data_IF_783874663243
#
_entry.id   IF_783874663243
#
_cell.length_a   1.000
_cell.length_b   1.000
_cell.length_c   1.000
_cell.angle_alpha   90.00
_cell.angle_beta   90.00
_cell.angle_gamma   90.00
#
_symmetry.space_group_name_H-M   'P 1'
#
loop_
_entity.id
_entity.type
_entity.pdbx_description
1 polymer ?
#
# COMPACT_ATOMS: atom_id res chain seq x y z
N UNK A 1 -17.77 -11.86 5.82
CA UNK A 1 -18.87 -12.59 5.18
C UNK A 1 -18.77 -13.73 4.86
N UNK A 2 -20.19 -14.87 5.03
CA UNK A 2 -19.57 -16.38 4.72
C UNK A 2 -18.74 -16.36 3.95
N UNK A 3 -17.38 -17.69 3.52
CA UNK A 3 -16.85 -18.18 2.89
C UNK A 3 -17.83 -19.80 2.79
N UNK A 4 -18.13 -20.14 1.66
CA UNK A 4 -18.70 -21.47 1.35
C UNK A 4 -17.63 -21.99 0.56
N UNK A 5 -16.71 -23.21 0.68
CA UNK A 5 -16.51 -23.99 -0.27
C UNK A 5 -17.21 -24.57 -1.01
N UNK A 6 -17.21 -24.84 -2.13
CA UNK A 6 -18.25 -25.80 -2.92
C UNK A 6 -17.49 -27.06 -3.19
N UNK A 7 -17.99 -27.54 -3.80
CA UNK A 7 -17.40 -29.29 -4.86
C UNK A 7 -17.26 -28.75 -6.06
N UNK A 8 -15.93 -28.66 -6.77
CA UNK A 8 -16.00 -27.59 -8.13
C UNK A 8 -16.84 -28.45 -8.99
N UNK A 9 -17.08 -29.56 -8.75
CA UNK A 9 -18.55 -29.81 -10.15
C UNK A 9 -19.97 -29.87 -9.26
N UNK A 10 -19.76 -29.21 -8.74
CA UNK A 10 -21.28 -28.17 -8.07
C UNK A 10 -21.40 -26.97 -7.97
N UNK A 11 -20.00 -25.94 -8.69
CA UNK A 11 -20.27 -24.77 -8.79
C UNK A 11 -21.38 -23.98 -9.51
N UNK A 12 -21.51 -24.74 -10.54
CA UNK A 12 -22.91 -23.99 -11.14
C UNK A 12 -24.36 -23.88 -10.53
N UNK A 13 -24.17 -24.98 -9.93
CA UNK A 13 -25.47 -25.61 -9.32
C UNK A 13 -25.40 -24.52 -7.94
N UNK A 14 -24.72 -24.52 -7.56
CA UNK A 14 -24.35 -23.83 -5.89
C UNK A 14 -24.81 -22.11 -6.69
N UNK A 15 -23.91 -21.41 -7.70
CA UNK A 15 -24.43 -19.70 -8.57
C UNK A 15 -26.05 -20.06 -8.45
N UNK A 16 -26.84 -21.07 -8.92
CA UNK A 16 -27.67 -20.97 -9.61
C UNK A 16 -28.75 -20.93 -8.13
N UNK A 17 -28.64 -21.87 -7.12
CA UNK A 17 -29.65 -21.55 -5.66
C UNK A 17 -29.03 -20.08 -5.24
N UNK A 18 -27.97 -19.41 -4.99
CA UNK A 18 -27.80 -18.10 -4.87
C UNK A 18 -28.76 -17.23 -5.50
N UNK A 19 -28.63 -17.08 -7.31
CA UNK A 19 -29.45 -16.23 -7.83
C UNK A 19 -30.99 -16.56 -7.62
N UNK A 20 -31.44 -17.95 -7.40
CA UNK A 20 -32.73 -18.43 -6.68
C UNK A 20 -33.08 -17.31 -5.58
N UNK A 21 -32.17 -17.28 -4.72
CA UNK A 21 -32.34 -16.74 -3.20
C UNK A 21 -32.29 -14.81 -3.13
N UNK A 22 -31.99 -14.36 -4.60
CA UNK A 22 -31.83 -13.04 -4.91
C UNK A 22 -30.63 -12.74 -4.56
N UNK A 23 -29.29 -13.41 -4.68
CA UNK A 23 -28.12 -12.78 -4.84
C UNK A 23 -27.87 -12.46 -6.30
N UNK A 24 -27.09 -11.57 -6.18
CA UNK A 24 -26.30 -11.13 -7.22
C UNK A 24 -24.90 -11.35 -7.31
N UNK A 25 -24.63 -12.22 -8.30
CA UNK A 25 -22.77 -11.82 -8.47
C UNK A 25 -22.02 -10.79 -8.73
N UNK A 26 -21.31 -10.13 -8.24
CA UNK A 26 -20.48 -9.04 -8.28
C UNK A 26 -19.37 -9.43 -9.73
N UNK A 27 -19.52 -8.97 -10.56
CA UNK A 27 -18.92 -9.19 -12.30
C UNK A 27 -17.59 -7.87 -11.99
N UNK A 28 -16.45 -8.40 -11.55
CA UNK A 28 -15.24 -7.36 -12.27
C UNK A 28 -14.89 -7.79 -13.67
N UNK A 29 -14.97 -8.70 -14.61
CA UNK A 29 -15.28 -9.00 -15.38
C UNK A 29 -16.14 -9.77 -16.58
N UNK A 30 -16.34 -9.48 -17.83
CA UNK A 30 -17.14 -10.44 -18.50
C UNK A 30 -16.98 -12.40 -17.65
N UNK A 31 -18.08 -12.96 -17.92
CA UNK A 31 -18.15 -14.21 -17.47
C UNK A 31 -17.07 -14.77 -17.96
N UNK A 32 -16.84 -14.90 -19.34
CA UNK A 32 -16.05 -15.88 -20.02
C UNK A 32 -14.22 -15.91 -19.73
N UNK A 33 -13.82 -14.38 -19.66
CA UNK A 33 -12.80 -13.72 -18.95
C UNK A 33 -12.64 -14.03 -17.82
N UNK A 34 -13.23 -14.30 -17.00
CA UNK A 34 -13.23 -14.50 -15.67
C UNK A 34 -12.68 -16.22 -15.20
N UNK A 35 -13.67 -17.13 -16.40
CA UNK A 35 -13.09 -18.16 -16.30
C UNK A 35 -11.92 -19.30 -16.96
N UNK A 36 -11.22 -17.93 -17.85
CA UNK A 36 -10.06 -18.59 -18.41
C UNK A 36 -9.19 -17.68 -17.02
N UNK A 37 -9.26 -16.10 -16.45
CA UNK A 37 -7.83 -15.34 -15.33
C UNK A 37 -7.96 -16.30 -14.28
N UNK A 38 -9.58 -16.64 -13.55
CA UNK A 38 -9.35 -17.13 -12.18
C UNK A 38 -9.49 -18.91 -12.60
N UNK A 39 -9.95 -19.22 -13.33
CA UNK A 39 -10.35 -20.65 -13.08
C UNK A 39 -10.87 -21.28 -11.87
N UNK A 40 -10.91 -22.73 -11.51
CA UNK A 40 -11.55 -22.76 -10.48
C UNK A 40 -11.39 -22.63 -8.76
N UNK A 41 -10.38 -22.28 -8.94
CA UNK A 41 -9.60 -21.68 -7.24
C UNK A 41 -10.05 -20.15 -7.25
N UNK A 42 -10.88 -19.44 -8.05
CA UNK A 42 -11.44 -18.12 -7.73
C UNK A 42 -12.37 -17.97 -6.47
N UNK A 43 -12.65 -17.18 -6.01
CA UNK A 43 -13.62 -16.89 -4.69
C UNK A 43 -14.54 -15.49 -6.00
N UNK A 44 -15.92 -15.94 -5.93
CA UNK A 44 -16.82 -15.47 -6.50
C UNK A 44 -17.32 -14.91 -5.27
N UNK A 45 -17.95 -13.30 -5.57
CA UNK A 45 -18.66 -12.70 -4.38
C UNK A 45 -20.12 -11.96 -4.76
N UNK A 46 -20.84 -13.20 -4.19
CA UNK A 46 -22.64 -12.62 -4.28
C UNK A 46 -23.00 -11.28 -3.23
N UNK A 47 -23.83 -10.58 -3.57
CA UNK A 47 -24.52 -9.79 -2.35
C UNK A 47 -26.36 -10.06 -2.74
N UNK A 48 -26.89 -9.84 -1.85
CA UNK A 48 -28.27 -9.68 -2.23
C UNK A 48 -27.83 -7.94 -1.67
N UNK A 49 -28.72 -7.56 -2.88
CA UNK A 49 -29.13 -5.99 -2.42
C UNK A 49 -30.28 -5.55 -2.07
N UNK A 50 -31.02 -6.82 -0.93
CA UNK A 50 -32.31 -5.83 -0.14
C UNK A 50 -31.47 -5.88 1.18
N UNK A 51 -31.00 -6.90 1.69
CA UNK A 51 -30.05 -6.42 2.98
C UNK A 51 -28.78 -6.31 3.06
N UNK A 52 -28.29 -6.26 1.72
CA UNK A 52 -26.32 -6.07 1.52
C UNK A 52 -25.74 -7.40 2.00
N UNK A 53 -26.69 -8.62 2.34
CA UNK A 53 -25.93 -10.31 3.03
C UNK A 53 -24.79 -10.69 1.58
N UNK A 54 -23.41 -10.51 1.94
CA UNK A 54 -22.58 -11.07 0.82
C UNK A 54 -22.19 -12.35 1.27
N UNK A 55 -21.79 -12.89 0.57
CA UNK A 55 -21.36 -13.98 0.45
C UNK A 55 -20.53 -14.75 -0.82
N UNK A 56 -19.71 -15.36 -0.07
CA UNK A 56 -17.92 -15.60 -1.23
C UNK A 56 -18.52 -17.14 -1.38
N UNK A 57 -18.71 -17.85 -2.45
CA UNK A 57 -18.25 -19.30 -2.94
C UNK A 57 -16.67 -19.45 -3.71
N UNK A 58 -16.20 -20.32 -3.31
CA UNK A 58 -14.88 -20.92 -3.34
C UNK A 58 -14.97 -22.32 -3.82
N UNK A 59 -14.27 -22.46 -4.94
CA UNK A 59 -14.03 -24.24 -5.30
C UNK A 59 -12.55 -24.40 -5.71
N UNK A 60 -11.85 -23.46 -5.12
CA UNK A 60 -10.39 -23.83 -4.78
C UNK A 60 -10.31 -22.78 -3.65
N UNK A 61 -9.03 -23.69 -2.98
CA UNK A 61 -8.64 -23.20 -1.56
C UNK A 61 -7.29 -22.24 -1.79
N UNK A 62 -6.62 -21.94 -2.70
CA UNK A 62 -5.60 -21.04 -3.02
C UNK A 62 -5.26 -20.86 -4.71
N UNK A 63 -4.74 -19.42 -4.67
CA UNK A 63 -4.74 -19.06 -5.83
C UNK A 63 -3.58 -19.72 -6.74
N UNK A 64 -3.84 -19.72 -8.40
CA UNK A 64 -3.09 -20.82 -8.82
C UNK A 64 -1.21 -20.32 -9.28
N UNK A 65 -1.13 -18.99 -8.40
CA UNK A 65 0.08 -18.29 -8.68
C UNK A 65 0.72 -19.24 -7.95
N UNK A 66 0.04 -19.39 -6.46
CA UNK A 66 0.63 -20.14 -4.93
C UNK A 66 1.46 -21.36 -5.55
N UNK A 67 2.73 -21.45 -5.27
CA UNK A 67 3.31 -22.66 -4.89
C UNK A 67 2.81 -24.08 -4.13
N UNK A 68 1.98 -23.67 -3.70
CA UNK A 68 1.23 -24.69 -2.42
C UNK A 68 0.47 -25.62 -3.19
N UNK A 69 0.33 -26.80 -2.91
CA UNK A 69 -0.48 -28.11 -2.93
C UNK A 69 -1.60 -28.45 -2.10
N UNK A 70 -2.46 -27.78 -2.26
CA UNK A 70 -3.40 -28.10 -1.40
C UNK A 70 -5.15 -28.26 -2.06
N UNK A 71 -4.94 -29.62 -2.34
CA UNK A 71 -6.41 -30.29 -3.08
C UNK A 71 -7.65 -29.86 -2.44
N UNK A 72 -8.47 -29.34 -2.86
CA UNK A 72 -9.58 -29.03 -2.77
C UNK A 72 -10.71 -30.02 -2.28
N UNK A 73 -10.65 -31.43 -3.14
CA UNK A 73 -11.26 -32.35 -2.87
C UNK A 73 -10.80 -33.04 -1.93
N UNK A 74 -9.58 -33.50 -2.05
CA UNK A 74 -9.31 -33.84 -0.53
C UNK A 74 -9.45 -33.00 0.88
N UNK A 75 -9.55 -31.63 0.83
CA UNK A 75 -9.95 -31.32 2.53
C UNK A 75 -11.84 -31.36 2.12
N UNK A 76 -12.07 -31.45 1.14
CA UNK A 76 -13.65 -31.96 1.08
C UNK A 76 -14.14 -32.92 1.69
N UNK A 77 -13.16 -34.30 1.38
CA UNK A 77 -13.30 -35.39 1.80
C UNK A 77 -13.24 -35.66 3.51
N UNK A 78 -12.42 -34.48 3.99
CA UNK A 78 -12.40 -34.45 5.50
C UNK A 78 -13.14 -33.79 6.20
N UNK A 79 -14.19 -33.19 5.80
CA UNK A 79 -15.07 -32.07 6.13
C UNK A 79 -15.60 -32.40 7.13
N UNK A 80 -16.03 -31.82 8.42
CA UNK A 80 -16.84 -32.05 9.65
C UNK A 80 -17.78 -31.91 9.83
N UNK A 81 -18.80 -31.46 10.70
CA UNK A 81 -20.46 -31.56 11.01
C UNK A 81 -20.21 -30.47 12.74
N UNK A 82 -20.71 -29.05 12.28
CA UNK A 82 -20.97 -28.55 13.31
C UNK A 82 -22.08 -28.08 13.35
N UNK A 83 -22.75 -28.05 14.74
CA UNK A 83 -24.06 -27.59 15.30
C UNK A 83 -24.23 -26.05 15.01
N UNK A 84 -25.15 -25.54 14.51
CA UNK A 84 -25.13 -24.03 14.14
C UNK A 84 -26.78 -23.70 14.38
N UNK A 85 -27.05 -22.73 15.30
CA UNK A 85 -28.39 -22.79 15.51
C UNK A 85 -29.02 -24.21 15.65
N UNK A 86 -28.75 -25.81 16.15
CA UNK A 86 -29.16 -26.67 15.78
C UNK A 86 -29.52 -27.23 15.22
N UNK A 87 -29.15 -26.93 13.48
CA UNK A 87 -28.71 -27.18 12.22
C UNK A 87 -27.14 -28.08 12.00
N UNK A 88 -27.34 -29.11 11.47
CA UNK A 88 -25.38 -29.27 11.14
C UNK A 88 -25.25 -28.40 9.79
N UNK A 89 -24.00 -27.81 9.98
CA UNK A 89 -23.59 -27.80 8.87
C UNK A 89 -22.21 -28.02 8.67
N UNK A 90 -21.52 -28.44 7.59
CA UNK A 90 -20.26 -28.91 6.93
C UNK A 90 -19.24 -27.80 7.08
N UNK A 91 -18.11 -28.21 7.90
CA UNK A 91 -17.11 -27.09 7.95
C UNK A 91 -15.66 -27.74 7.90
N UNK A 92 -14.54 -27.34 7.43
CA UNK A 92 -13.64 -27.53 7.07
C UNK A 92 -12.62 -28.81 8.38
N UNK A 93 -12.62 -29.74 9.05
CA UNK A 93 -11.67 -30.18 9.86
C UNK A 93 -10.54 -29.07 10.31
N UNK A 94 -10.68 -28.86 11.68
CA UNK A 94 -9.64 -27.92 12.51
C UNK A 94 -8.66 -27.84 11.91
N UNK A 95 -7.71 -29.18 11.49
CA UNK A 95 -6.28 -29.07 11.01
C UNK A 95 -6.64 -28.23 9.37
N UNK A 96 -7.51 -28.52 8.79
CA UNK A 96 -7.41 -27.91 7.37
C UNK A 96 -7.77 -26.28 7.14
N UNK A 97 -8.87 -26.04 8.10
CA UNK A 97 -9.65 -25.12 8.30
C UNK A 97 -8.11 -24.18 9.13
N UNK A 98 -7.31 -24.43 10.20
CA UNK A 98 -6.40 -23.36 10.27
C UNK A 98 -5.10 -24.05 9.49
N UNK A 99 -4.93 -24.51 8.44
CA UNK A 99 -3.92 -24.60 7.36
C UNK A 99 -4.80 -23.62 6.64
N UNK A 100 -5.49 -23.26 5.57
CA UNK A 100 -6.38 -22.36 4.64
C UNK A 100 -6.47 -20.94 5.42
N UNK A 101 -6.71 -21.28 6.58
CA UNK A 101 -6.58 -19.42 7.43
C UNK A 101 -5.24 -18.88 6.98
N UNK A 102 -4.14 -19.36 7.64
CA UNK A 102 -3.09 -19.18 7.67
C UNK A 102 -2.72 -18.88 6.21
N UNK A 103 -2.81 -19.15 5.31
CA UNK A 103 -2.91 -19.17 3.64
C UNK A 103 -3.69 -18.35 3.29
N UNK A 104 -4.80 -17.70 3.66
CA UNK A 104 -5.64 -16.53 3.15
C UNK A 104 -4.89 -15.51 4.18
N UNK A 105 -4.63 -15.55 5.53
CA UNK A 105 -3.73 -14.44 6.02
C UNK A 105 -2.55 -14.31 4.92
N UNK A 106 -1.45 -14.49 4.90
CA UNK A 106 -0.24 -14.58 3.73
C UNK A 106 -0.85 -14.01 2.54
N UNK A 107 -2.26 -14.93 1.79
CA UNK A 107 -2.80 -13.90 0.75
C UNK A 107 -3.41 -12.76 0.88
N UNK A 108 -3.30 -12.08 1.99
CA UNK A 108 -4.10 -10.44 2.52
C UNK A 108 -2.96 -9.78 2.90
N UNK A 109 -1.49 -10.85 3.23
CA UNK A 109 -0.48 -9.88 3.52
C UNK A 109 -0.50 -9.80 5.39
N UNK A 110 -1.06 -10.35 6.24
CA UNK A 110 -1.64 -10.32 7.54
C UNK A 110 -2.14 -8.59 7.60
N UNK A 111 -2.64 -7.88 6.90
CA UNK A 111 -2.83 -6.38 6.71
C UNK A 111 -4.17 -6.55 7.83
N UNK A 112 -4.58 -7.18 7.95
CA UNK A 112 -5.76 -6.94 9.44
C UNK A 112 -5.34 -7.86 10.58
N UNK A 113 -5.66 -7.31 11.89
CA UNK A 113 -5.59 -7.77 13.05
C UNK A 113 -6.69 -9.13 13.53
N UNK A 114 -7.40 -8.81 12.54
CA UNK A 114 -8.67 -10.11 13.47
C UNK A 114 -7.93 -11.49 12.83
N UNK A 115 -7.16 -11.48 11.48
CA UNK A 115 -6.38 -12.82 11.15
C UNK A 115 -5.99 -13.42 12.42
N UNK A 116 -5.02 -12.70 13.12
CA UNK A 116 -4.36 -13.36 14.19
C UNK A 116 -5.36 -13.53 15.14
N UNK A 117 -6.61 -12.42 15.85
CA UNK A 117 -7.02 -12.87 16.39
C UNK A 117 -8.03 -13.99 15.96
N UNK A 118 -8.52 -14.25 15.05
CA UNK A 118 -9.44 -15.37 14.67
C UNK A 118 -8.70 -16.89 14.72
N UNK A 119 -6.93 -16.79 14.30
CA UNK A 119 -6.13 -17.51 14.63
C UNK A 119 -6.09 -17.93 16.69
N UNK A 120 -5.70 -17.05 17.26
CA UNK A 120 -5.51 -17.72 18.83
C UNK A 120 -6.86 -17.98 19.13
N UNK A 121 -8.13 -17.26 18.22
CA UNK A 121 -9.82 -17.86 19.01
C UNK A 121 -9.39 -18.79 18.86
N UNK A 122 -9.45 -19.41 17.27
CA UNK A 122 -10.01 -20.92 16.68
C UNK A 122 -8.91 -22.02 17.89
N UNK A 123 -7.34 -21.38 18.04
CA UNK A 123 -6.63 -22.61 18.88
C UNK A 123 -7.09 -22.65 20.44
N UNK A 124 -7.69 -21.68 20.72
CA UNK A 124 -8.12 -21.40 22.22
C UNK A 124 -9.52 -22.71 22.23
N UNK A 125 -10.26 -22.53 20.92
CA UNK A 125 -11.63 -22.96 21.10
C UNK A 125 -11.55 -24.44 20.62
N UNK A 126 -10.06 -24.80 20.21
CA UNK A 126 -9.82 -26.25 19.50
C UNK A 126 -9.13 -27.07 20.26
N UNK A 127 -8.66 -27.16 21.50
CA UNK A 127 -7.47 -27.73 22.11
C UNK A 127 -7.30 -28.72 22.13
N UNK A 128 -8.09 -29.86 21.60
CA UNK A 128 -7.62 -31.08 20.74
C UNK A 128 -6.99 -31.34 19.57
N UNK A 129 -6.74 -30.06 18.79
CA UNK A 129 -6.02 -30.24 17.14
C UNK A 129 -5.21 -31.57 17.45
N UNK A 130 -4.59 -32.35 15.99
CA UNK A 130 -3.86 -33.47 16.13
C UNK A 130 -2.64 -32.30 15.15
N UNK A 131 -1.58 -31.75 16.13
CA UNK A 131 -0.77 -31.11 15.82
C UNK A 131 0.32 -31.82 15.15
N UNK A 132 0.41 -33.36 14.83
CA UNK A 132 1.06 -34.13 14.35
C UNK A 132 0.36 -34.48 12.74
N UNK A 133 -0.90 -34.17 12.13
CA UNK A 133 -1.66 -34.57 10.94
C UNK A 133 -1.35 -33.01 10.73
N UNK A 134 -1.59 -31.91 11.35
CA UNK A 134 -1.48 -30.66 10.85
C UNK A 134 -0.66 -30.04 10.10
N UNK A 135 1.16 -30.29 10.63
CA UNK A 135 2.28 -30.34 10.79
C UNK A 135 2.62 -31.15 9.11
N UNK A 136 2.22 -32.46 9.37
CA UNK A 136 2.40 -33.18 8.08
C UNK A 136 1.53 -32.73 6.34
N UNK A 137 0.52 -32.45 6.71
CA UNK A 137 -0.60 -31.53 5.96
C UNK A 137 -0.05 -30.38 5.34
N UNK A 138 0.13 -29.93 6.19
CA UNK A 138 0.86 -28.04 5.91
C UNK A 138 2.45 -28.72 5.39
N UNK A 139 3.29 -29.43 5.56
CA UNK A 139 4.36 -30.74 4.92
C UNK A 139 3.82 -30.52 3.42
N UNK A 140 3.31 -31.28 3.22
CA UNK A 140 2.75 -32.13 2.06
C UNK A 140 2.27 -31.24 0.88
N UNK A 141 1.58 -30.15 2.00
CA UNK A 141 0.88 -28.71 0.56
C UNK A 141 1.91 -28.02 0.67
N UNK A 142 3.18 -28.21 0.65
CA UNK A 142 4.44 -27.26 0.82
C UNK A 142 3.79 -25.71 1.75
N UNK A 143 2.98 -25.64 2.72
CA UNK A 143 2.24 -24.52 3.49
C UNK A 143 3.24 -24.52 4.85
N UNK A 144 4.00 -25.09 5.13
CA UNK A 144 4.60 -24.84 6.80
C UNK A 144 5.26 -24.02 7.18
N UNK A 145 5.41 -23.30 6.09
CA UNK A 145 6.30 -21.49 6.64
C UNK A 145 5.47 -20.73 6.55
N UNK A 146 3.85 -21.41 6.03
CA UNK A 146 1.99 -20.13 6.25
C UNK A 146 1.69 -20.31 7.38
N UNK A 147 1.46 -21.92 7.89
CA UNK A 147 1.03 -22.06 9.09
C UNK A 147 1.71 -21.55 9.98
N UNK A 148 3.45 -21.70 10.14
CA UNK A 148 4.10 -21.30 11.42
C UNK A 148 4.19 -19.34 11.25
N UNK A 149 3.89 -18.95 10.66
CA UNK A 149 3.93 -17.56 10.11
C UNK A 149 2.62 -17.19 11.20
N UNK A 150 1.76 -17.71 10.81
CA UNK A 150 0.02 -17.47 11.35
C UNK A 150 0.07 -17.86 12.84
N UNK A 151 0.77 -19.00 13.49
CA UNK A 151 0.93 -19.51 14.72
C UNK A 151 1.61 -18.37 15.23
N UNK A 152 3.16 -18.31 14.75
CA UNK A 152 3.73 -17.35 15.64
C UNK A 152 3.36 -15.97 16.07
N UNK A 153 2.82 -14.93 14.72
CA UNK A 153 2.14 -14.12 14.93
C UNK A 153 0.44 -14.10 16.22
N UNK A 154 0.05 -15.16 16.20
CA UNK A 154 -1.18 -15.65 17.21
C UNK A 154 -0.06 -15.65 18.83
N UNK A 155 1.11 -16.10 18.70
CA UNK A 155 2.10 -16.42 19.71
C UNK A 155 2.48 -15.00 20.41
N UNK A 156 3.23 -14.43 19.50
CA UNK A 156 3.64 -13.11 19.84
C UNK A 156 2.89 -11.96 20.10
N UNK A 157 1.28 -12.13 20.05
CA UNK A 157 0.48 -10.56 19.79
C UNK A 157 -0.67 -10.94 20.57
N UNK A 158 -0.61 -12.46 21.02
CA UNK A 158 -1.97 -12.56 21.56
C UNK A 158 -1.79 -13.24 23.24
N UNK A 159 -0.20 -13.85 22.98
CA UNK A 159 0.03 -14.84 24.06
C UNK A 159 -0.45 -15.99 24.23
N UNK A 160 -0.78 -16.88 23.04
CA UNK A 160 -1.72 -17.89 22.57
C UNK A 160 -0.61 -19.06 22.89
N UNK A 161 -0.79 -19.71 23.59
CA UNK A 161 0.03 -21.25 23.94
C UNK A 161 0.33 -22.17 22.91
N UNK A 162 1.45 -22.31 22.63
CA UNK A 162 1.69 -23.45 21.46
C UNK A 162 2.35 -24.61 22.00
N UNK A 163 2.30 -25.76 21.67
CA UNK A 163 3.26 -27.12 21.95
C UNK A 163 4.56 -27.18 21.88
N UNK A 164 5.36 -27.29 22.79
CA UNK A 164 6.74 -27.10 22.64
C UNK A 164 7.30 -27.29 21.93
N UNK A 165 7.12 -28.53 20.89
CA UNK A 165 7.76 -28.69 19.65
C UNK A 165 7.34 -27.94 18.72
N UNK A 166 6.23 -27.12 18.90
CA UNK A 166 5.89 -25.94 17.48
C UNK A 166 6.77 -24.44 17.94
N UNK A 167 6.39 -24.51 19.32
CA UNK A 167 7.41 -23.34 19.71
C UNK A 167 8.61 -23.52 19.15
N UNK A 168 9.28 -24.41 19.72
CA UNK A 168 10.98 -24.19 19.05
C UNK A 168 11.36 -24.58 17.48
N UNK A 169 9.90 -24.92 16.67
CA UNK A 169 9.88 -24.61 15.44
C UNK A 169 10.24 -23.36 14.78
N UNK A 170 9.47 -22.82 15.66
CA UNK A 170 9.18 -20.44 15.06
C UNK A 170 10.38 -20.77 15.64
N UNK A 171 11.15 -20.61 16.58
CA UNK A 171 11.95 -20.31 17.42
C UNK A 171 13.65 -20.36 16.41
N UNK A 172 13.61 -21.72 15.34
CA UNK A 172 14.54 -21.90 14.99
C UNK A 172 14.36 -21.51 13.05
N UNK A 173 12.99 -21.22 12.88
CA UNK A 173 12.91 -20.77 11.78
C UNK A 173 13.15 -19.16 11.09
N UNK A 174 14.64 -18.92 11.17
CA UNK A 174 14.65 -17.55 10.91
C UNK A 174 14.11 -16.60 9.67
N UNK A 175 14.03 -17.43 8.74
CA UNK A 175 12.91 -16.83 7.76
C UNK A 175 11.15 -16.53 7.73
N UNK A 176 10.88 -17.41 8.51
CA UNK A 176 9.64 -17.32 9.75
C UNK A 176 9.60 -15.89 10.25
N UNK A 177 10.41 -15.71 11.54
CA UNK A 177 10.63 -14.77 12.47
C UNK A 177 10.72 -13.73 11.68
N UNK A 178 11.82 -13.36 10.21
CA UNK A 178 11.93 -12.20 9.52
C UNK A 178 10.92 -11.84 8.92
N UNK A 179 9.86 -12.46 8.38
CA UNK A 179 8.60 -12.75 7.98
C UNK A 179 7.40 -11.78 8.91
N UNK A 180 7.74 -12.23 10.28
CA UNK A 180 6.33 -12.20 11.13
C UNK A 180 6.87 -10.37 11.78
N UNK A 181 8.48 -10.32 11.31
CA UNK A 181 8.94 -9.17 11.90
C UNK A 181 8.66 -7.85 11.07
N UNK A 182 8.63 -8.01 9.78
CA UNK A 182 8.44 -7.37 8.82
C UNK A 182 6.96 -6.74 8.67
N UNK A 183 6.02 -8.15 9.11
CA UNK A 183 4.90 -8.03 9.36
C UNK A 183 4.31 -6.99 10.24
N UNK A 184 5.25 -6.94 11.70
CA UNK A 184 5.41 -6.23 12.76
C UNK A 184 5.26 -5.15 12.28
N UNK A 185 6.41 -4.39 11.47
CA UNK A 185 6.74 -3.34 11.20
C UNK A 185 5.65 -2.68 10.52
N UNK A 186 5.32 -2.99 9.46
CA UNK A 186 4.12 -2.98 8.73
C UNK A 186 2.81 -2.33 9.07
N UNK A 187 2.57 -2.80 10.55
CA UNK A 187 1.56 -2.54 10.83
C UNK A 187 1.51 -1.58 12.23
N UNK A 188 2.76 -1.34 12.63
CA UNK A 188 3.37 0.24 13.67
C UNK A 188 3.30 1.04 13.05
N UNK A 189 3.83 1.01 12.16
CA UNK A 189 3.97 1.88 10.81
C UNK A 189 2.73 3.40 10.14
N UNK A 190 1.64 2.70 10.71
CA UNK A 190 0.03 2.90 10.00
C UNK A 190 0.55 3.57 8.59
N UNK A 191 0.95 2.98 7.89
CA UNK A 191 1.40 3.15 6.77
C UNK A 191 0.43 3.12 5.86
N UNK A 192 0.09 4.19 5.21
CA UNK A 192 -1.50 4.26 4.22
C UNK A 192 -1.47 4.23 3.00
N UNK A 193 -0.28 2.97 2.78
CA UNK A 193 0.00 1.90 1.52
C UNK A 193 0.05 0.81 1.44
N UNK A 194 -1.78 0.07 2.71
CA UNK A 194 -1.89 -0.92 3.04
C UNK A 194 -1.68 -1.76 2.00
N UNK A 195 -1.71 -1.03 0.42
CA UNK A 195 -1.43 -1.78 -1.10
C UNK A 195 0.05 -1.84 -1.41
N UNK A 196 1.02 -2.38 -0.81
CA UNK A 196 2.30 -2.37 -1.59
C UNK A 196 2.60 -3.83 -1.70
N UNK A 197 2.58 -3.93 -3.19
CA UNK A 197 2.57 -5.41 -3.75
C UNK A 197 3.95 -5.99 -3.82
N UNK A 198 4.70 -5.07 -3.41
CA UNK A 198 6.09 -5.80 -3.52
C UNK A 198 6.88 -6.61 -2.08
N UNK A 199 6.34 -5.34 -0.85
CA UNK A 199 6.35 -6.44 -0.04
C UNK A 199 5.39 -7.24 0.37
N UNK A 200 3.84 -7.41 -0.27
CA UNK A 200 3.13 -8.71 -0.33
C UNK A 200 3.85 -9.79 -0.83
N UNK A 201 4.30 -9.60 -2.10
CA UNK A 201 5.14 -10.47 -3.38
C UNK A 201 6.41 -11.14 -2.20
N UNK A 202 7.08 -10.21 -1.38
CA UNK A 202 8.20 -10.43 -1.02
C UNK A 202 7.55 -11.39 0.28
N UNK A 203 6.54 -11.35 1.16
CA UNK A 203 6.24 -12.35 1.99
C UNK A 203 5.93 -13.60 1.43
N UNK A 204 5.10 -13.59 0.66
CA UNK A 204 4.50 -14.80 -0.21
C UNK A 204 5.85 -15.37 -0.95
N UNK A 205 7.11 -15.26 -1.29
CA UNK A 205 8.51 -15.49 -1.91
C UNK A 205 8.88 -16.22 -0.74
N UNK A 206 9.24 -15.51 0.67
CA UNK A 206 9.88 -15.78 1.70
C UNK A 206 9.46 -17.26 2.13
N UNK A 207 7.78 -17.27 2.42
CA UNK A 207 6.96 -18.39 2.76
C UNK A 207 6.97 -19.40 2.15
N UNK A 208 7.22 -19.60 0.79
CA UNK A 208 7.62 -20.30 -0.05
C UNK A 208 8.22 -21.41 0.78
N UNK A 209 8.39 -22.95 0.29
CA UNK A 209 9.08 -24.03 0.47
C UNK A 209 10.53 -24.14 -0.04
N UNK A 210 11.44 -23.54 0.66
CA UNK A 210 12.71 -23.11 -0.28
C UNK A 210 13.15 -22.57 -1.40
N UNK A 211 14.15 -21.57 -1.75
CA UNK A 211 14.42 -20.93 -2.66
C UNK A 211 13.84 -21.73 -4.14
N UNK A 212 13.95 -22.52 -4.55
CA UNK A 212 13.49 -22.73 -5.68
C UNK A 212 11.75 -22.25 -5.53
N UNK A 213 11.27 -23.02 -4.48
CA UNK A 213 9.93 -23.04 -4.53
C UNK A 213 9.29 -21.35 -4.19
N UNK A 214 10.09 -20.65 -3.67
CA UNK A 214 10.40 -18.89 -4.34
C UNK A 214 10.26 -18.46 -5.95
N UNK A 215 11.43 -19.25 -6.51
CA UNK A 215 11.67 -18.82 -7.62
C UNK A 215 10.52 -19.32 -8.66
N UNK A 216 9.53 -20.36 -8.46
CA UNK A 216 8.77 -20.86 -8.89
C UNK A 216 7.13 -20.30 -8.62
N UNK A 217 7.12 -19.49 -7.23
CA UNK A 217 6.12 -18.61 -7.20
C UNK A 217 6.37 -17.49 -7.77
N UNK A 218 7.74 -16.50 -7.98
CA UNK A 218 7.88 -15.69 -8.81
C UNK A 218 7.40 -15.83 -10.15
N UNK A 219 7.70 -16.88 -11.04
CA UNK A 219 7.44 -17.15 -12.55
C UNK A 219 6.08 -17.28 -12.64
N UNK A 220 5.36 -18.22 -11.68
CA UNK A 220 3.78 -17.94 -11.52
C UNK A 220 3.66 -16.64 -11.75
N UNK A 221 3.45 -15.97 -10.63
CA UNK A 221 2.97 -14.29 -10.16
C UNK A 221 3.59 -13.85 -11.14
N UNK A 222 4.92 -13.84 -12.29
CA UNK A 222 4.80 -13.30 -13.34
C UNK A 222 4.28 -13.35 -14.53
N UNK A 223 3.93 -14.32 -14.87
CA UNK A 223 3.45 -15.16 -15.96
C UNK A 223 1.83 -15.42 -16.09
N UNK A 224 1.11 -15.76 -14.71
CA UNK A 224 -0.26 -15.79 -14.75
C UNK A 224 -1.10 -14.89 -15.27
N UNK A 225 -1.71 -14.91 -15.93
CA UNK A 225 -2.74 -13.96 -16.28
C UNK A 225 -3.94 -13.46 -15.01
N UNK A 226 -4.08 -12.06 -14.88
CA UNK A 226 -5.23 -11.70 -13.91
C UNK A 226 -6.06 -10.55 -14.57
N UNK A 227 -7.49 -10.37 -13.69
CA UNK A 227 -8.15 -9.35 -14.17
C UNK A 227 -7.82 -8.25 -14.43
N UNK A 228 -6.63 -7.89 -13.99
CA UNK A 228 -5.83 -6.86 -14.00
C UNK A 228 -5.22 -6.53 -15.75
N UNK A 229 -4.68 -7.19 -16.56
CA UNK A 229 -4.30 -7.93 -17.42
C UNK A 229 -5.38 -7.08 -18.84
N UNK A 230 -6.22 -7.77 -18.04
CA UNK A 230 -7.70 -7.82 -19.50
C UNK A 230 -7.78 -6.46 -19.08
N UNK A 231 -8.32 -5.35 -17.56
CA UNK A 231 -8.22 -3.93 -17.91
C UNK A 231 -7.22 -2.99 -18.57
N UNK A 232 -6.32 -3.43 -18.85
CA UNK A 232 -4.88 -3.05 -18.95
C UNK A 232 -4.90 -2.88 -20.59
N UNK A 233 -4.87 -4.47 -21.06
CA UNK A 233 -5.67 -4.51 -22.74
C UNK A 233 -6.62 -5.35 -22.67
N UNK A 234 -8.12 -5.49 -23.25
CA UNK A 234 -8.99 -5.85 -24.16
C UNK A 234 -8.58 -6.65 -25.37
N UNK A 235 -8.00 -7.77 -24.99
CA UNK A 235 -8.34 -8.91 -25.98
C UNK A 235 -9.48 -10.01 -26.46
N UNK A 236 -9.67 -9.77 -27.79
CA UNK A 236 -10.96 -11.07 -27.91
C UNK A 236 -10.39 -12.59 -27.70
N UNK A 237 -11.32 -13.24 -27.53
CA UNK A 237 -11.13 -14.82 -27.35
C UNK A 237 -10.23 -15.75 -27.66
N UNK A 238 -10.07 -15.45 -29.05
CA UNK A 238 -9.20 -16.00 -29.65
C UNK A 238 -7.30 -16.20 -29.25
N UNK A 239 -7.22 -14.46 -28.71
CA UNK A 239 -6.17 -13.86 -28.75
C UNK A 239 -5.53 -14.11 -26.85
N UNK A 240 -6.48 -14.84 -26.35
CA UNK A 240 -6.52 -14.17 -24.64
C UNK A 240 -5.06 -15.32 -24.30
N UNK A 241 -4.43 -16.63 -24.98
CA UNK A 241 -3.37 -16.56 -24.70
C UNK A 241 -1.79 -16.25 -24.93
N UNK A 242 -1.85 -14.31 -25.45
CA UNK A 242 -1.33 -13.79 -25.17
C UNK A 242 -0.83 -12.66 -23.75
N UNK A 243 -2.05 -12.84 -23.36
CA UNK A 243 -1.95 -12.45 -22.21
C UNK A 243 -0.58 -12.60 -21.44
N UNK A 244 -0.12 -13.67 -21.41
CA UNK A 244 0.86 -14.43 -20.68
C UNK A 244 2.36 -13.51 -20.95
N UNK A 245 2.33 -12.68 -22.16
CA UNK A 245 3.02 -12.29 -22.38
C UNK A 245 2.72 -10.61 -22.13
N UNK A 246 1.56 -9.98 -21.81
CA UNK A 246 1.11 -9.13 -21.64
C UNK A 246 1.48 -8.81 -20.71
N UNK A 247 0.77 -9.78 -19.49
CA UNK A 247 1.01 -9.94 -17.76
C UNK A 247 2.84 -9.04 -17.53
N UNK A 248 3.93 -9.72 -18.09
CA UNK A 248 5.48 -9.17 -17.78
C UNK A 248 5.52 -7.60 -18.28
N UNK A 249 4.71 -7.25 -19.78
CA UNK A 249 4.90 -6.06 -19.59
C UNK A 249 4.59 -4.91 -19.03
N UNK A 250 2.76 -5.68 -18.36
CA UNK A 250 2.27 -4.58 -17.47
C UNK A 250 3.04 -4.52 -16.37
N UNK A 251 3.27 -5.39 -15.66
CA UNK A 251 4.08 -5.13 -14.48
C UNK A 251 5.34 -4.42 -14.53
N UNK A 252 6.48 -4.84 -15.46
CA UNK A 252 7.20 -3.98 -15.62
C UNK A 252 7.11 -2.22 -15.86
N UNK A 253 6.05 -2.05 -16.99
CA UNK A 253 5.30 -0.76 -16.90
C UNK A 253 5.21 -0.38 -15.12
N UNK A 254 4.62 -1.02 -14.63
CA UNK A 254 3.69 -0.94 -12.91
C UNK A 254 5.12 -0.49 -12.35
N UNK A 255 6.00 -1.77 -12.46
CA UNK A 255 7.50 -1.03 -11.63
C UNK A 255 8.59 0.32 -12.05
N UNK A 256 8.03 0.40 -13.43
CA UNK A 256 8.86 1.44 -13.52
C UNK A 256 8.18 2.97 -13.35
N UNK A 257 6.88 3.06 -13.98
CA UNK A 257 5.96 4.03 -13.17
C UNK A 257 6.25 3.91 -11.40
N UNK A 258 6.17 3.20 -10.55
CA UNK A 258 6.49 3.32 -9.24
C UNK A 258 7.57 3.93 -8.73
N UNK A 259 9.15 3.47 -9.42
CA UNK A 259 10.25 3.64 -9.42
C UNK A 259 10.43 4.74 -9.91
N UNK A 260 9.80 5.55 -10.81
CA UNK A 260 9.44 7.05 -10.68
C UNK A 260 9.07 7.96 -10.13
N UNK A 261 7.77 6.88 -9.77
CA UNK A 261 7.20 7.89 -8.50
C UNK A 261 7.94 7.79 -7.38
N UNK A 262 8.46 7.11 -6.76
CA UNK A 262 9.21 6.81 -5.49
C UNK A 262 10.29 7.80 -5.97
N UNK A 263 11.06 7.95 -7.10
CA UNK A 263 11.62 9.32 -7.30
C UNK A 263 11.12 10.35 -7.07
N UNK A 264 10.33 10.33 -7.46
CA UNK A 264 9.14 11.83 -7.64
C UNK A 264 9.02 11.51 -5.65
N UNK A 265 8.85 10.56 -5.25
CA UNK A 265 7.35 10.96 -3.77
C UNK A 265 8.88 10.99 -3.02
N UNK A 266 10.28 11.26 -3.12
CA UNK A 266 11.08 11.47 -1.91
C UNK A 266 10.94 12.67 -1.79
N UNK A 267 10.35 13.74 -1.95
CA UNK A 267 9.92 14.94 -1.95
C UNK A 267 8.41 15.01 -0.91
N UNK A 268 8.35 15.43 -0.06
CA UNK A 268 7.52 15.78 0.87
C UNK A 268 6.22 15.49 0.78
N UNK A 269 5.11 14.57 1.30
CA UNK A 269 4.06 14.69 1.19
C UNK A 269 3.34 15.92 1.06
N UNK A 270 2.06 16.09 0.19
CA UNK A 270 2.20 17.61 0.42
C UNK A 270 0.98 17.85 1.77
N UNK A 271 1.31 18.82 3.14
CA UNK A 271 0.91 19.42 4.03
C UNK A 271 0.95 20.96 3.85
N UNK A 272 -0.49 21.37 3.30
CA UNK A 272 -0.10 22.78 3.68
C UNK A 272 0.02 23.75 4.47
N UNK A 273 1.02 24.65 4.36
CA UNK A 273 1.39 25.19 6.27
C UNK A 273 0.00 26.41 5.96
N UNK A 274 -0.35 26.20 7.25
CA UNK A 274 -1.24 27.50 8.05
C UNK A 274 -0.93 28.63 7.73
N UNK A 275 -2.21 29.57 7.15
CA UNK A 275 -1.48 30.84 6.43
C UNK A 275 -0.59 32.17 7.39
N UNK A 276 -0.76 31.77 8.54
CA UNK A 276 0.00 32.57 9.62
C UNK A 276 1.57 32.15 9.06
N UNK A 277 2.04 30.73 9.47
CA UNK A 277 3.38 30.53 9.78
C UNK A 277 3.68 30.88 7.67
N UNK A 278 2.84 30.88 6.56
CA UNK A 278 3.00 31.43 5.38
C UNK A 278 3.52 33.28 5.31
N UNK A 279 2.98 33.86 6.15
CA UNK A 279 2.93 35.22 6.29
C UNK A 279 3.90 35.17 6.91
N UNK A 280 4.62 34.27 8.24
CA UNK A 280 5.68 34.56 8.73
C UNK A 280 6.71 34.53 8.14
N UNK A 281 6.90 33.09 7.22
CA UNK A 281 7.94 33.15 5.98
C UNK A 281 8.49 34.31 5.51
N UNK A 282 6.97 34.92 4.54
CA UNK A 282 7.01 35.87 3.79
C UNK A 282 8.06 36.94 4.57
N UNK A 283 7.39 37.54 5.69
CA UNK A 283 7.78 38.26 6.79
C UNK A 283 9.14 38.37 7.16
N UNK A 284 9.62 37.16 7.50
CA UNK A 284 10.84 36.88 7.92
C UNK A 284 12.16 36.99 6.84
N UNK A 285 11.69 36.51 5.35
CA UNK A 285 12.54 37.09 4.58
C UNK A 285 12.41 38.77 4.40
N UNK A 286 11.69 39.46 4.64
CA UNK A 286 11.74 41.05 4.33
C UNK A 286 11.30 41.05 2.93
N UNK A 287 10.36 40.03 2.26
CA UNK A 287 10.02 39.91 1.15
C UNK A 287 8.77 41.33 0.53
N UNK A 288 9.72 42.16 -0.41
CA UNK A 288 9.21 43.35 -1.15
C UNK A 288 8.75 43.72 -2.66
N UNK A 289 8.15 44.19 -3.15
CA UNK A 289 8.30 44.31 -4.43
C UNK A 289 9.22 43.86 -5.62
N UNK A 290 10.14 44.27 -5.51
CA UNK A 290 10.87 44.16 -6.53
C UNK A 290 11.79 42.48 -6.34
N UNK A 291 11.22 41.62 -5.24
CA UNK A 291 11.43 39.98 -5.29
C UNK A 291 10.95 39.04 -6.19
N UNK A 292 11.48 38.24 -6.53
CA UNK A 292 11.52 36.77 -7.48
C UNK A 292 11.10 35.92 -5.92
N UNK A 293 10.03 35.60 -5.63
CA UNK A 293 10.08 34.15 -4.87
C UNK A 293 10.05 32.91 -5.65
N UNK A 294 10.48 32.25 -5.07
CA UNK A 294 10.54 30.45 -5.70
C UNK A 294 9.67 29.93 -4.38
N UNK A 295 8.95 28.95 -4.41
CA UNK A 295 8.44 28.36 -3.88
C UNK A 295 8.46 26.77 -4.09
N UNK A 296 9.39 25.91 -3.77
CA UNK A 296 9.75 24.61 -3.82
C UNK A 296 9.33 23.72 -2.96
N UNK A 297 8.01 22.72 -4.15
CA UNK A 297 7.02 22.47 -3.58
C UNK A 297 6.23 23.03 -2.75
N UNK A 298 5.56 23.70 -4.07
CA UNK A 298 4.43 24.95 -3.95
C UNK A 298 3.06 24.68 -3.55
N UNK A 299 2.99 23.04 -3.92
CA UNK A 299 1.57 22.34 -3.53
C UNK A 299 0.58 23.34 -4.38
N UNK A 300 -0.58 24.23 -3.42
CA UNK A 300 -1.53 24.65 -4.27
C UNK A 300 -1.35 26.14 -4.47
N UNK A 301 0.06 26.40 -4.32
CA UNK A 301 0.26 27.63 -4.52
C UNK A 301 0.37 29.11 -3.49
N UNK A 302 -0.07 28.63 -2.43
CA UNK A 302 -0.31 29.61 -1.19
C UNK A 302 0.73 30.22 -1.17
N UNK A 303 1.82 30.51 -1.11
CA UNK A 303 2.67 31.19 -0.86
C UNK A 303 3.06 32.17 -1.67
N UNK A 304 3.47 31.73 -2.83
CA UNK A 304 3.75 32.60 -4.24
C UNK A 304 2.26 33.43 -4.10
N UNK A 305 1.13 32.97 -4.49
CA UNK A 305 0.14 33.88 -4.55
C UNK A 305 -0.15 34.58 -3.57
N UNK A 306 -0.19 34.83 -2.22
CA UNK A 306 0.23 35.64 -1.17
C UNK A 306 1.28 36.33 -1.12
N UNK A 307 2.71 36.06 -1.60
CA UNK A 307 3.46 37.26 -1.97
C UNK A 307 3.37 38.38 -2.99
N UNK A 308 2.60 37.35 -4.21
CA UNK A 308 2.17 38.44 -5.31
C UNK A 308 0.72 39.21 -5.00
N UNK A 309 -0.08 39.04 -3.96
CA UNK A 309 -1.25 39.21 -3.44
C UNK A 309 -0.72 40.80 -2.64
N UNK A 310 0.30 40.42 -1.55
CA UNK A 310 0.41 41.41 -0.39
C UNK A 310 1.44 42.02 -0.66
N UNK A 311 2.76 41.51 -0.92
CA UNK A 311 3.49 42.30 -1.41
C UNK A 311 4.39 43.14 -2.71
N UNK A 312 3.42 42.45 -3.48
CA UNK A 312 3.43 42.63 -4.73
C UNK A 312 4.75 42.04 -5.42
N UNK A 313 5.55 41.04 -4.98
CA UNK A 313 6.14 40.26 -5.94
C UNK A 313 5.84 39.45 -6.88
N UNK A 314 6.66 39.41 -7.56
CA UNK A 314 6.67 37.90 -8.88
C UNK A 314 6.76 36.77 -8.18
N UNK A 315 6.14 35.45 -8.43
CA UNK A 315 6.38 34.15 -7.40
C UNK A 315 6.44 33.29 -8.61
N UNK A 316 7.66 32.50 -8.26
CA UNK A 316 7.47 30.96 -9.17
C UNK A 316 7.27 29.69 -7.88
N UNK A 317 6.24 28.78 -8.52
CA UNK A 317 5.74 28.26 -8.04
C UNK A 317 6.17 26.65 -8.50
N UNK A 318 6.82 25.85 -7.95
CA UNK A 318 7.34 24.27 -8.44
C UNK A 318 7.00 23.30 -7.99
N UNK A 319 6.39 22.32 -8.36
CA UNK A 319 5.80 20.87 -7.76
C UNK A 319 6.03 20.03 -8.58
N UNK A 320 6.18 18.91 -8.30
CA UNK A 320 6.00 17.45 -9.05
C UNK A 320 4.79 16.86 -9.27
N UNK A 321 3.78 17.48 -8.71
CA UNK A 321 2.27 16.96 -8.99
C UNK A 321 1.26 17.92 -10.01
N UNK A 322 1.26 17.66 -11.22
CA UNK A 322 0.32 18.11 -12.08
C UNK A 322 -1.02 18.12 -11.20
N UNK A 323 -1.75 17.91 -10.26
CA UNK A 323 -2.68 17.67 -9.60
C UNK A 323 -2.69 19.62 -8.79
N UNK A 324 -1.74 19.11 -8.08
CA UNK A 324 -1.43 20.43 -7.26
C UNK A 324 -1.09 21.52 -8.09
N UNK A 325 -0.46 21.80 -9.35
CA UNK A 325 0.03 22.65 -10.06
C UNK A 325 -1.04 23.20 -10.80
N UNK A 326 -2.67 22.05 -11.32
CA UNK A 326 -3.53 22.92 -11.87
C UNK A 326 -4.32 23.57 -10.65
N UNK A 327 -4.61 23.02 -9.32
CA UNK A 327 -4.99 23.56 -8.33
C UNK A 327 -4.54 25.20 -8.23
N UNK A 328 -3.27 25.29 -7.87
CA UNK A 328 -2.52 26.20 -8.26
C UNK A 328 -2.73 27.32 -8.99
N UNK A 329 -2.64 27.17 -9.84
CA UNK A 329 -3.52 27.96 -11.02
C UNK A 329 -4.45 28.38 -10.82
N UNK A 330 -5.72 27.19 -11.22
CA UNK A 330 -6.80 27.81 -10.39
C UNK A 330 -7.03 28.65 -8.81
N UNK A 331 -6.03 28.46 -8.19
CA UNK A 331 -5.72 29.63 -6.87
C UNK A 331 -5.28 30.95 -7.50
N UNK A 332 -4.81 31.20 -8.26
CA UNK A 332 -3.72 32.11 -8.46
C UNK A 332 -4.62 33.77 -9.39
N UNK A 333 -5.64 32.30 -10.33
CA UNK A 333 -6.73 33.07 -10.89
C UNK A 333 -7.47 33.31 -10.12
N UNK A 334 -8.54 33.00 -8.74
CA UNK A 334 -9.06 33.33 -8.19
C UNK A 334 -8.89 34.80 -6.88
N UNK A 335 -7.56 34.63 -6.93
CA UNK A 335 -6.69 35.45 -6.25
C UNK A 335 -6.59 36.72 -7.23
N UNK A 336 -6.49 36.84 -8.25
CA UNK A 336 -6.47 37.93 -9.63
C UNK A 336 -4.85 38.42 -9.35
N UNK A 337 -3.81 37.35 -9.23
CA UNK A 337 -2.53 37.29 -9.38
C UNK A 337 -1.94 36.71 -10.48
N UNK A 338 -2.96 35.95 -11.40
CA UNK A 338 -2.01 35.18 -12.06
C UNK A 338 -1.29 35.39 -13.20
N UNK A 339 -0.96 36.96 -13.43
CA UNK A 339 -0.07 38.13 -13.99
C UNK A 339 1.56 37.39 -13.30
N UNK A 340 1.65 38.07 -12.46
CA UNK A 340 2.35 37.36 -11.26
C UNK A 340 3.10 36.16 -10.52
N UNK A 341 2.14 35.33 -10.97
CA UNK A 341 2.75 34.22 -10.37
C UNK A 341 3.28 33.26 -11.75
N UNK A 342 4.14 32.67 -11.61
CA UNK A 342 4.53 31.23 -12.55
C UNK A 342 4.64 29.89 -12.06
N UNK A 343 4.15 29.18 -12.24
CA UNK A 343 3.78 27.80 -11.74
C UNK A 343 4.35 26.36 -13.00
N UNK A 344 4.90 26.08 -12.71
CA UNK A 344 6.02 25.16 -12.98
C UNK A 344 5.66 23.44 -12.42
N UNK A 345 5.63 22.49 -13.38
CA UNK A 345 5.32 20.89 -12.74
C UNK A 345 6.80 20.83 -13.45
N UNK A 346 7.85 20.73 -12.67
CA UNK A 346 9.29 20.59 -12.77
C UNK A 346 9.52 20.20 -11.43
N UNK A 347 10.84 19.04 -11.44
CA UNK A 347 11.45 18.65 -10.52
C UNK A 347 12.22 19.99 -10.00
N UNK A 348 12.70 20.21 -8.78
CA UNK A 348 12.97 20.97 -7.77
C UNK A 348 14.47 20.62 -7.93
N UNK A 349 15.54 19.24 -8.40
CA UNK A 349 16.91 19.08 -8.87
C UNK A 349 17.26 19.43 -9.92
N UNK A 350 16.08 19.83 -11.02
CA UNK A 350 16.43 20.40 -12.17
C UNK A 350 16.05 21.80 -12.27
N UNK A 351 15.47 22.60 -11.58
CA UNK A 351 15.39 24.09 -11.18
C UNK A 351 16.48 25.11 -11.15
N UNK A 352 16.47 26.01 -12.60
CA UNK A 352 17.05 26.52 -12.23
C UNK A 352 17.03 27.87 -11.26
N UNK A 353 17.54 28.02 -10.07
CA UNK A 353 17.82 28.77 -9.33
C UNK A 353 18.04 30.29 -9.32
N UNK A 354 18.75 30.62 -10.41
CA UNK A 354 19.83 31.87 -10.82
C UNK A 354 18.95 33.11 -11.04
N UNK A 355 17.87 33.20 -11.09
CA UNK A 355 16.72 34.20 -11.30
C UNK A 355 15.91 34.56 -9.86
N UNK A 356 16.02 33.89 -8.93
CA UNK A 356 15.76 33.76 -7.36
C UNK A 356 16.15 34.84 -6.22
N UNK A 357 15.26 35.56 -6.09
CA UNK A 357 15.84 36.68 -4.95
C UNK A 357 15.61 36.07 -3.37
N UNK A 358 14.35 35.38 -3.33
CA UNK A 358 13.98 34.87 -1.83
C UNK A 358 13.63 32.92 -2.33
N UNK A 359 14.04 31.89 -1.55
CA UNK A 359 13.87 30.63 -1.95
C UNK A 359 12.87 29.96 -0.52
N UNK A 360 11.64 29.93 -0.54
CA UNK A 360 10.86 29.19 0.32
C UNK A 360 10.97 27.86 0.28
N UNK A 361 10.89 27.09 1.35
CA UNK A 361 11.15 25.64 1.35
C UNK A 361 10.27 24.84 2.50
N UNK A 362 9.37 23.76 2.62
CA UNK A 362 8.64 23.32 2.98
C UNK A 362 8.91 21.46 3.01
N UNK A 363 10.52 21.14 2.81
CA UNK A 363 10.22 19.91 2.19
C UNK A 363 10.87 19.09 3.63
N UNK A 364 11.26 17.31 2.97
CA UNK A 364 12.07 16.98 4.41
C UNK A 364 13.41 17.18 4.65
N UNK A 365 13.89 16.84 5.69
CA UNK A 365 15.84 17.16 6.20
C UNK A 365 15.93 16.68 4.77
N UNK A 366 15.69 15.61 4.45
CA UNK A 366 16.58 14.65 3.48
C UNK A 366 16.60 15.54 2.37
N UNK A 367 16.02 16.05 1.38
CA UNK A 367 15.07 16.38 0.18
C UNK A 367 16.19 18.57 0.55
N UNK A 368 16.27 18.99 1.79
CA UNK A 368 17.01 19.94 2.29
C UNK A 368 18.26 19.97 1.90
N UNK A 369 18.95 18.74 2.51
CA UNK A 369 20.51 18.73 2.58
C UNK A 369 20.92 18.54 1.21
N UNK A 370 19.61 18.31 0.29
CA UNK A 370 20.22 17.96 -1.36
C UNK A 370 20.04 18.73 -1.96
N UNK A 371 18.93 20.17 -2.01
CA UNK A 371 19.25 21.53 -2.43
C UNK A 371 20.31 22.11 -1.87
N UNK A 372 20.71 22.29 -1.04
CA UNK A 372 21.87 22.64 -0.29
C UNK A 372 22.63 23.36 -1.05
N UNK A 373 23.51 22.77 -1.61
CA UNK A 373 24.68 22.95 -2.18
C UNK A 373 24.19 23.69 -3.67
N UNK A 374 23.12 23.43 -4.59
CA UNK A 374 22.54 24.20 -5.75
C UNK A 374 22.36 25.50 -5.06
N UNK A 375 21.74 25.92 -3.69
CA UNK A 375 21.46 26.91 -2.82
C UNK A 375 22.55 27.70 -3.12
N UNK A 376 23.40 27.49 -2.65
CA UNK A 376 24.55 27.83 -1.96
C UNK A 376 25.27 28.55 -3.36
N UNK A 377 25.24 27.41 -4.80
CA UNK A 377 26.47 27.74 -5.84
C UNK A 377 25.23 28.62 -6.74
N UNK A 378 24.03 28.37 -6.76
CA UNK A 378 23.04 28.85 -8.49
C UNK A 378 22.84 30.40 -7.67
N UNK A 379 22.36 30.55 -6.32
CA UNK A 379 21.78 32.04 -5.94
C UNK A 379 22.43 33.09 -5.80
N UNK A 380 22.36 34.26 -6.41
CA UNK A 380 23.03 35.21 -5.77
C UNK A 380 23.51 36.14 -4.55
N UNK A 381 24.39 36.39 -4.27
CA UNK A 381 24.53 37.64 -3.36
C UNK A 381 23.74 38.16 -3.56
N UNK A 382 23.19 38.26 -1.63
CA UNK A 382 21.83 39.08 -1.00
C UNK A 382 20.21 38.18 -0.91
N UNK A 383 20.62 37.16 -1.80
CA UNK A 383 19.36 35.78 -2.06
C UNK A 383 19.02 35.65 -0.51
N UNK A 384 17.75 35.34 -0.44
CA UNK A 384 17.42 34.74 1.18
C UNK A 384 16.59 33.17 0.94
N UNK A 385 17.27 32.61 1.83
CA UNK A 385 16.47 31.47 2.13
C UNK A 385 15.52 30.97 3.29
N UNK A 386 14.30 30.75 3.84
CA UNK A 386 13.43 30.47 4.21
C UNK A 386 13.33 29.23 4.00
N UNK A 387 13.36 28.25 5.19
CA UNK A 387 12.62 27.22 5.64
C UNK A 387 11.70 26.66 6.75
N UNK A 388 10.61 26.26 6.54
CA UNK A 388 9.74 26.19 7.61
C UNK A 388 10.58 24.42 8.21
N UNK A 389 10.49 24.47 9.45
CA UNK A 389 10.49 23.30 10.50
C UNK A 389 11.79 22.90 10.61
N UNK A 390 12.60 22.94 9.13
CA UNK A 390 13.61 21.99 9.22
C UNK A 390 14.92 22.50 8.55
N UNK A 391 15.94 22.50 9.19
CA UNK A 391 17.12 23.15 8.79
C UNK A 391 17.77 22.39 7.75
N UNK A 392 19.35 22.89 7.17
CA UNK A 392 19.89 22.54 6.45
C UNK A 392 21.24 21.64 6.81
N UNK A 393 21.13 21.10 8.23
CA UNK A 393 22.23 20.54 8.44
C UNK A 393 23.27 21.42 9.04
N UNK A 394 24.76 21.23 8.88
CA UNK A 394 25.89 22.03 9.40
C UNK A 394 25.64 23.38 8.58
N UNK A 395 25.04 23.77 7.63
CA UNK A 395 24.58 25.07 7.08
C UNK A 395 24.04 25.70 8.35
N UNK A 396 24.62 26.70 9.38
CA UNK A 396 24.09 27.66 11.08
C UNK A 396 23.09 28.49 9.66
N UNK A 397 21.81 28.79 10.47
CA UNK A 397 21.17 29.65 9.91
C UNK A 397 21.42 30.87 10.08
N UNK A 398 20.80 31.82 9.75
CA UNK A 398 21.36 33.45 10.50
C UNK A 398 20.50 33.86 11.55
N UNK A 399 19.02 33.47 11.09
CA UNK A 399 18.56 33.95 11.56
C UNK A 399 17.09 32.63 12.43
N UNK A 400 16.35 32.46 13.48
CA UNK A 400 15.93 31.70 13.29
C UNK A 400 14.38 32.02 14.42
N UNK A 401 13.62 31.94 13.90
CA UNK A 401 11.81 32.55 14.51
C UNK A 401 11.08 31.12 15.08
N UNK A 402 10.44 31.16 16.10
CA UNK A 402 9.60 30.41 16.71
C UNK A 402 7.98 30.68 16.74
N UNK A 403 7.03 30.92 15.46
CA UNK A 403 5.83 30.73 15.65
C UNK A 403 4.75 30.22 16.43
N UNK A 404 4.16 30.74 17.42
CA UNK A 404 2.85 30.00 18.28
C UNK A 404 1.86 30.16 17.70
N UNK A 405 0.77 29.49 16.35
CA UNK A 405 -0.08 29.52 16.31
C UNK A 405 -1.38 29.41 17.66
N UNK A 406 -2.72 30.19 17.16
CA UNK A 406 -3.71 30.21 17.98
C UNK A 406 -4.08 29.12 18.95
N UNK A 407 -3.70 27.89 18.20
CA UNK A 407 -4.28 26.29 18.96
C UNK A 407 -3.02 25.89 19.61
N UNK A 408 -1.94 26.68 19.94
CA UNK A 408 -1.09 26.23 20.53
C UNK A 408 0.21 25.62 19.70
N UNK A 409 -0.01 25.21 18.55
CA UNK A 409 1.20 24.26 17.24
C UNK A 409 2.31 25.72 17.40
N UNK A 410 3.20 25.12 17.55
CA UNK A 410 5.01 25.78 17.33
C UNK A 410 5.28 25.30 16.21
N UNK A 411 5.61 26.57 15.55
CA UNK A 411 6.82 26.70 13.90
C UNK A 411 8.18 26.95 13.77
N UNK A 412 8.98 26.70 13.92
CA UNK A 412 10.17 26.80 13.50
C UNK A 412 10.51 27.41 12.00
N UNK A 413 10.99 28.42 11.81
CA UNK A 413 11.44 29.36 10.99
C UNK A 413 12.79 29.20 10.95
N UNK A 414 13.69 28.94 10.08
CA UNK A 414 14.65 29.20 9.43
C UNK A 414 15.03 30.23 8.40
N UNK A 415 16.05 31.31 8.36
CA UNK A 415 16.72 32.10 7.26
C UNK A 415 18.73 32.14 6.90
N UNK A 416 18.11 31.79 5.71
CA UNK A 416 19.84 31.89 5.73
C UNK A 416 20.02 33.55 4.67
N UNK A 417 20.91 33.85 4.88
CA UNK A 417 21.09 34.65 3.76
C UNK A 417 22.69 34.29 2.97
N UNK A 418 23.03 34.56 1.39
CA UNK A 418 23.75 33.70 0.62
C UNK A 418 24.76 35.10 0.66
#
# INVERSE_FOLDING_TARGET
EPHLLVHPDALCCAEELLHSDGYRRIQYAPSEHQAYFLGPSTEQVFIRPDDQAGVVLRAGLVPRYFSVRLDAREVWNRRTAVAIRGRNVLTLAPEDFLLVHCLDGIKLGWEYLGWTCDTAQFLRSHPRIDWTQLVQRARAARALRALRLGLGLAADWLATPLPPAIEQSLATDRVVQSAAAAVRIRRLQEEKDASNPLASFWLHFRTQSGFLGGLRYALRAALTPTSGDWRFLQLPRSLFPLYYLVRPVRIAIQLGRRAFRRSVANLAPYVPSPMEVTQGMLSLAEVGPDDVVYDIGCGDGRLVIEAARRYCARGVGVDLDARLIADAHANARRAGVEDRVTLLQQDAETLDLSGATVVMLYLLPATNLRLRHRLQEQLRPGARVVSHRFDMGDWAPDCTEVLTLPDGATHTLYLWRI
#
